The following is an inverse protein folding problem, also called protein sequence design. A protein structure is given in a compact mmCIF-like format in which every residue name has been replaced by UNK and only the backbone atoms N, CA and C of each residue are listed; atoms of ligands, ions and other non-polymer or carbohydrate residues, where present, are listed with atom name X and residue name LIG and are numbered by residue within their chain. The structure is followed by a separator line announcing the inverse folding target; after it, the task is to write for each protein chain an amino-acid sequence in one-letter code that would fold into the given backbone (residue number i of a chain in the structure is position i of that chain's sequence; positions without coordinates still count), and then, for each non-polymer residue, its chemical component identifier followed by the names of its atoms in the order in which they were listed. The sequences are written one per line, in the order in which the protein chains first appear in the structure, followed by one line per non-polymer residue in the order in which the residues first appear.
data_IF_471565631027
#
_entry.id   IF_471565631027
#
_cell.length_a   1.000
_cell.length_b   1.000
_cell.length_c   1.000
_cell.angle_alpha   90.00
_cell.angle_beta   90.00
_cell.angle_gamma   90.00
#
_symmetry.space_group_name_H-M   'P 1'
#
loop_
_entity.id
_entity.type
_entity.pdbx_description
1 polymer ?
#
# COMPACT_ATOMS: atom_id res chain seq x y z
N UNK A 1 14.49 12.33 18.83
CA UNK A 1 12.74 12.47 19.45
C UNK A 1 12.43 11.91 18.20
N UNK A 2 11.92 10.55 18.11
CA UNK A 2 10.35 10.32 17.64
C UNK A 2 9.68 9.03 17.75
N UNK A 3 9.16 9.25 19.15
CA UNK A 3 8.66 7.85 19.69
C UNK A 3 7.17 7.68 18.30
N UNK A 4 7.32 6.29 17.93
CA UNK A 4 6.01 6.31 17.38
C UNK A 4 5.48 5.17 18.24
N UNK A 5 5.19 6.32 19.06
CA UNK A 5 3.77 5.21 19.86
C UNK A 5 2.43 5.33 19.31
N UNK A 6 2.28 4.08 18.29
CA UNK A 6 1.02 3.70 17.98
C UNK A 6 0.64 2.62 18.40
N UNK A 7 -0.36 3.45 19.88
CA UNK A 7 -1.32 2.90 19.98
C UNK A 7 -2.34 1.96 19.82
N UNK A 8 -2.74 0.54 19.38
CA UNK A 8 -4.02 0.05 18.50
C UNK A 8 -4.83 0.03 19.78
N UNK A 9 -5.48 0.95 19.46
CA UNK A 9 -7.09 0.79 20.39
C UNK A 9 -7.80 1.06 18.96
N UNK A 10 -8.65 -0.01 18.44
CA UNK A 10 -9.76 -0.20 18.61
C UNK A 10 -10.22 -1.47 17.61
N UNK A 11 -11.33 -1.73 17.95
CA UNK A 11 -11.20 -3.85 18.56
C UNK A 11 -12.25 -4.36 17.02
N UNK A 12 -11.95 -4.11 16.11
CA UNK A 12 -12.73 -4.40 14.88
C UNK A 12 -11.46 -5.06 13.53
N UNK A 13 -10.46 -4.25 13.64
CA UNK A 13 -9.87 -4.79 12.47
C UNK A 13 -8.24 -4.96 12.79
N UNK A 14 -8.07 -6.42 13.85
CA UNK A 14 -6.38 -6.48 14.38
C UNK A 14 -5.48 -6.36 13.01
N UNK A 15 -4.71 -5.34 12.51
CA UNK A 15 -3.73 -5.19 11.18
C UNK A 15 -2.75 -5.72 12.32
N UNK A 16 -1.87 -7.01 11.81
CA UNK A 16 -0.89 -7.33 12.60
C UNK A 16 0.49 -6.50 12.51
N UNK A 17 0.70 -5.84 13.34
CA UNK A 17 2.12 -4.71 13.51
C UNK A 17 2.86 -5.15 12.55
N UNK A 18 3.49 -6.83 12.43
CA UNK A 18 4.24 -6.93 11.34
C UNK A 18 3.93 -6.60 10.06
N UNK A 19 2.68 -6.30 9.90
CA UNK A 19 2.39 -6.03 8.21
C UNK A 19 2.10 -4.58 8.24
N UNK A 20 1.88 -3.85 9.04
CA UNK A 20 2.42 -2.85 8.96
C UNK A 20 3.38 -1.92 9.22
N UNK A 21 4.37 -2.75 10.25
CA UNK A 21 6.36 -2.73 9.83
C UNK A 21 6.22 -2.98 8.23
N UNK A 22 6.07 -3.98 7.59
CA UNK A 22 6.56 -4.36 6.60
C UNK A 22 6.02 -3.76 5.45
N UNK A 23 4.57 -2.75 5.43
CA UNK A 23 4.14 -1.58 4.64
C UNK A 23 5.28 -0.98 4.66
N UNK A 24 5.12 0.43 6.01
CA UNK A 24 5.85 1.35 6.02
C UNK A 24 7.32 1.29 5.44
N UNK A 25 8.14 0.26 5.79
CA UNK A 25 9.71 -0.28 5.33
C UNK A 25 9.53 -0.38 3.61
N UNK A 26 8.38 -0.82 3.27
CA UNK A 26 7.99 -0.87 1.61
C UNK A 26 8.18 0.47 0.91
N UNK A 27 6.96 1.25 1.18
CA UNK A 27 6.82 2.47 0.73
C UNK A 27 7.34 3.07 1.37
N UNK A 28 8.64 2.91 2.49
CA UNK A 28 10.12 4.54 2.23
C UNK A 28 10.76 3.61 1.31
N UNK A 29 11.35 2.44 0.77
CA UNK A 29 12.05 2.23 -0.22
C UNK A 29 11.70 2.62 -1.31
N UNK A 30 10.20 2.61 -1.71
CA UNK A 30 9.73 3.00 -2.80
C UNK A 30 9.41 4.64 -3.24
N UNK A 31 9.51 5.36 -1.83
CA UNK A 31 9.04 6.57 -1.95
C UNK A 31 10.53 7.43 -2.23
N UNK A 32 11.68 6.43 -1.79
CA UNK A 32 13.08 7.66 -2.45
C UNK A 32 12.76 7.66 -3.97
N UNK A 33 11.83 6.88 -4.66
CA UNK A 33 11.63 6.82 -6.31
C UNK A 33 10.95 8.05 -6.42
N UNK A 34 10.48 9.19 -5.72
CA UNK A 34 9.41 9.62 -6.22
C UNK A 34 8.59 10.05 -7.11
N UNK A 35 10.08 10.34 -7.86
CA UNK A 35 9.54 11.22 -9.60
C UNK A 35 9.23 10.02 -10.13
N UNK A 36 9.50 8.61 -9.97
CA UNK A 36 9.39 7.25 -11.04
C UNK A 36 8.49 6.99 -10.78
N UNK A 37 7.62 7.09 -9.13
CA UNK A 37 6.23 6.49 -8.96
C UNK A 37 5.13 7.30 -9.75
N UNK A 38 5.44 8.40 -10.23
CA UNK A 38 4.17 9.49 -10.60
C UNK A 38 3.81 8.67 -12.09
N UNK A 39 4.66 8.22 -12.69
CA UNK A 39 5.03 8.35 -13.90
C UNK A 39 4.20 5.91 -14.21
N UNK A 40 3.97 5.69 -13.32
CA UNK A 40 3.83 4.49 -13.27
C UNK A 40 1.84 4.53 -12.67
N UNK A 41 1.46 3.78 -13.35
CA UNK A 41 0.15 4.04 -13.40
C UNK A 41 -0.13 2.77 -13.26
N UNK A 42 -1.34 2.26 -11.92
CA UNK A 42 -2.07 0.90 -11.70
C UNK A 42 -2.69 0.07 -12.67
N UNK A 43 -2.72 0.61 -13.85
CA UNK A 43 -3.53 0.10 -15.29
C UNK A 43 -2.37 -1.12 -15.78
N UNK A 44 -0.65 -0.57 -15.42
CA UNK A 44 -0.01 -1.13 -15.59
C UNK A 44 0.71 -2.49 -14.96
N UNK A 45 0.01 -2.47 -13.94
CA UNK A 45 0.84 -3.41 -12.67
C UNK A 45 0.22 -5.06 -12.67
N UNK A 46 -0.90 -5.36 -13.84
CA UNK A 46 -1.95 -6.58 -13.39
C UNK A 46 -1.96 -6.58 -12.57
N UNK A 47 -2.83 -5.78 -11.96
CA UNK A 47 -3.76 -5.75 -10.25
C UNK A 47 -4.71 -6.63 -10.77
N UNK A 48 -5.36 -7.88 -9.97
CA UNK A 48 -6.31 -8.14 -9.52
C UNK A 48 -7.59 -7.77 -9.95
N UNK A 49 -8.30 -7.76 -10.70
CA UNK A 49 -10.15 -6.68 -10.64
C UNK A 49 -10.50 -6.24 -9.84
N UNK A 50 -10.35 -7.05 -8.30
CA UNK A 50 -10.78 -6.48 -7.16
C UNK A 50 -10.04 -5.41 -6.66
N UNK A 51 -8.75 -5.74 -7.21
CA UNK A 51 -7.69 -4.84 -6.48
C UNK A 51 -7.87 -2.98 -7.28
N UNK A 52 -7.77 -3.74 -8.62
CA UNK A 52 -7.60 -2.27 -9.56
C UNK A 52 -8.84 -1.48 -9.38
N UNK A 53 -10.22 -2.45 -9.21
CA UNK A 53 -11.36 -1.59 -9.08
C UNK A 53 -11.36 -0.83 -8.12
N UNK A 54 -11.29 -1.22 -6.83
CA UNK A 54 -11.50 -0.37 -5.50
C UNK A 54 -10.01 0.33 -5.30
N UNK A 55 -9.22 0.46 -5.87
CA UNK A 55 -8.54 1.54 -6.26
C UNK A 55 -8.90 2.59 -6.66
N UNK A 56 -9.02 2.26 -8.32
CA UNK A 56 -9.98 3.35 -9.04
C UNK A 56 -11.33 4.03 -8.54
N UNK A 57 -12.00 3.37 -7.62
CA UNK A 57 -13.51 4.29 -6.60
C UNK A 57 -12.76 4.74 -6.36
N UNK A 58 -11.57 4.92 -5.16
CA UNK A 58 -10.99 5.80 -4.19
C UNK A 58 -10.00 6.54 -4.94
N UNK A 59 -9.99 6.73 -6.30
CA UNK A 59 -9.23 7.99 -7.39
C UNK A 59 -7.72 7.61 -7.41
N UNK A 60 -7.68 6.84 -6.72
CA UNK A 60 -5.90 6.35 -6.75
C UNK A 60 -5.52 5.70 -8.38
N UNK A 61 -4.83 6.17 -8.72
CA UNK A 61 -4.31 5.84 -10.20
C UNK A 61 -2.93 5.62 -10.76
N UNK A 62 -2.24 6.31 -9.81
CA UNK A 62 -0.94 6.18 -9.72
C UNK A 62 -0.24 5.49 -8.72
N UNK A 63 1.16 4.80 -8.27
CA UNK A 63 1.69 4.46 -7.25
C UNK A 63 2.16 5.58 -6.50
N UNK A 64 2.52 6.69 -7.02
CA UNK A 64 2.27 7.65 -6.31
C UNK A 64 0.89 7.85 -5.22
N UNK A 65 -0.10 8.13 -5.97
CA UNK A 65 -0.99 8.10 -5.23
C UNK A 65 -1.40 7.07 -4.20
N UNK A 66 -1.29 5.88 -4.15
CA UNK A 66 -1.37 4.58 -3.58
C UNK A 66 -0.66 4.51 -2.21
N UNK A 67 0.84 5.11 -1.98
CA UNK A 67 1.82 5.16 -1.56
C UNK A 67 1.52 6.18 -0.63
N UNK A 68 0.75 7.49 -0.91
CA UNK A 68 1.24 8.67 -0.38
C UNK A 68 0.18 8.41 0.79
N UNK A 69 -1.02 8.34 0.95
CA UNK A 69 -1.97 7.71 1.22
C UNK A 69 -1.40 6.13 2.43
N UNK A 70 -1.90 6.69 3.86
CA UNK A 70 -1.20 5.86 4.94
C UNK A 70 -1.94 4.59 4.84
N UNK A 71 -1.39 3.02 5.20
CA UNK A 71 -2.04 2.08 5.19
C UNK A 71 -3.88 1.67 5.94
N UNK A 72 -3.93 2.38 7.10
CA UNK A 72 -4.99 2.36 7.78
C UNK A 72 -6.37 3.32 6.45
N UNK A 73 -5.82 4.38 5.49
CA UNK A 73 -6.74 4.83 4.76
C UNK A 73 -6.94 3.91 3.35
N UNK A 74 -5.98 3.10 3.01
CA UNK A 74 -5.89 2.39 2.36
C UNK A 74 -7.21 0.69 2.80
N UNK A 75 -7.16 0.65 3.91
CA UNK A 75 -8.04 -0.13 4.48
C UNK A 75 -9.48 0.21 4.97
N UNK A 76 -9.70 1.25 4.86
CA UNK A 76 -10.85 1.89 5.11
C UNK A 76 -12.27 2.23 3.46
N UNK A 77 -10.61 1.64 2.19
CA UNK A 77 -11.38 1.56 1.21
C UNK A 77 -12.59 0.56 1.31
N UNK A 78 -13.46 0.40 0.75
CA UNK A 78 -14.30 0.06 0.30
C UNK A 78 -14.13 -1.73 -0.40
N UNK A 79 -14.44 -2.80 0.39
CA UNK A 79 -14.19 -4.30 0.23
C UNK A 79 -12.16 -4.36 -0.21
N UNK A 80 -11.75 -3.42 0.25
CA UNK A 80 -9.74 -3.58 0.29
C UNK A 80 -9.66 -3.93 1.77
N UNK A 81 -8.93 -4.89 1.74
CA UNK A 81 -8.54 -6.21 2.75
C UNK A 81 -7.31 -5.99 2.78
N UNK A 82 -6.74 -6.29 4.30
CA UNK A 82 -5.50 -6.21 4.43
C UNK A 82 -4.47 -7.40 3.10
N UNK A 83 -5.16 -8.71 2.81
CA UNK A 83 -4.86 -9.30 1.52
C UNK A 83 -4.35 -8.77 0.66
N UNK A 84 -5.19 -7.62 0.22
CA UNK A 84 -5.11 -6.79 -1.26
C UNK A 84 -3.99 -6.28 -1.11
N UNK A 85 -3.48 -5.66 -0.06
CA UNK A 85 -2.27 -5.11 0.85
C UNK A 85 -1.24 -6.14 0.44
N UNK A 86 -1.33 -6.96 0.59
CA UNK A 86 0.11 -7.91 0.83
C UNK A 86 0.05 -8.22 -0.99
N UNK A 87 -0.84 -8.27 -1.78
CA UNK A 87 -0.90 -8.77 -3.27
C UNK A 87 -0.52 -7.37 -3.57
N UNK A 88 -0.59 -6.28 -3.70
CA UNK A 88 -0.14 -5.29 -3.81
C UNK A 88 1.49 -4.94 -3.88
N UNK A 89 2.08 -5.39 -2.94
CA UNK A 89 3.43 -5.08 -1.65
C UNK A 89 3.81 -6.48 -2.90
N UNK A 90 3.72 -7.25 -2.89
CA UNK A 90 4.23 -8.72 -3.80
C UNK A 90 4.27 -7.96 -5.09
N UNK A 91 3.37 -7.88 -6.13
CA UNK A 91 3.58 -7.91 -7.50
C UNK A 91 4.31 -6.65 -7.30
N UNK A 92 4.76 -5.25 -6.81
CA UNK A 92 5.63 -4.60 -6.42
C UNK A 92 6.83 -4.49 -6.58
N UNK A 93 6.89 -5.84 -5.74
CA UNK A 93 8.32 -6.53 -5.28
C UNK A 93 8.62 -7.06 -6.59
N UNK A 94 7.63 -7.68 -7.56
CA UNK A 94 8.52 -8.33 -8.72
C UNK A 94 8.73 -7.62 -9.88
N UNK A 95 7.96 -6.24 -9.65
CA UNK A 95 8.27 -5.31 -11.39
C UNK A 95 9.37 -4.57 -10.76
N UNK A 96 9.72 -3.98 -9.42
CA UNK A 96 11.12 -3.18 -8.95
C UNK A 96 12.25 -3.50 -8.59
N UNK A 97 12.15 -5.40 -8.83
CA UNK A 97 13.09 -6.43 -7.87
C UNK A 97 13.26 -5.67 -6.53
N UNK A 98 12.21 -5.82 -5.72
CA UNK A 98 12.64 -5.07 -4.46
C UNK A 98 12.73 -6.60 -3.77
N UNK A 99 14.47 -6.66 -3.71
CA UNK A 99 14.40 -8.11 -2.44
C UNK A 99 13.88 -7.57 -1.36
N UNK A 100 12.34 -8.44 -0.47
CA UNK A 100 12.73 -8.31 0.50
C UNK A 100 12.30 -9.38 1.28
#
# INVERSE_FOLDING_TARGET
MEEENLYLADAEHKIPLSSLIFYNKVTKLIKKKKLSLKLIFIDQLEFPPKIYNCLKKSNIFTLFDLFNHKQEYLLKIEHFQLEDIKNILGILGKYFVLYL
#
